data_IF_131425340418
#
_entry.id   IF_131425340418
#
_cell.length_a   1.000
_cell.length_b   1.000
_cell.length_c   1.000
_cell.angle_alpha   90.00
_cell.angle_beta   90.00
_cell.angle_gamma   90.00
#
_symmetry.space_group_name_H-M   'P 1'
#
loop_
_entity.id
_entity.type
_entity.pdbx_description
1 polymer ?
#
# COMPACT_ATOMS: atom_id res chain seq x y z
N UNK A 1 -4.23 5.96 -38.24
CA UNK A 1 -3.90 7.16 -37.23
C UNK A 1 -4.84 7.69 -36.02
N UNK A 2 -4.20 7.25 -34.81
CA UNK A 2 -5.29 7.58 -33.59
C UNK A 2 -4.62 8.93 -33.47
N UNK A 3 -5.28 9.90 -33.22
CA UNK A 3 -5.20 11.24 -32.51
C UNK A 3 -4.73 11.17 -31.29
N UNK A 4 -3.79 11.67 -30.86
CA UNK A 4 -3.06 11.90 -29.60
C UNK A 4 -3.91 13.49 -29.51
N UNK A 5 -4.76 13.24 -28.44
CA UNK A 5 -5.52 14.70 -27.83
C UNK A 5 -4.62 14.77 -26.75
N UNK A 6 -3.32 15.92 -26.99
CA UNK A 6 -2.67 16.37 -25.52
C UNK A 6 -3.64 16.73 -24.60
N UNK A 7 -3.54 16.14 -23.78
CA UNK A 7 -4.76 16.75 -22.12
C UNK A 7 -3.51 17.00 -21.82
N UNK A 8 -3.82 18.88 -21.74
CA UNK A 8 -3.55 19.50 -20.47
C UNK A 8 -3.85 19.12 -19.01
N UNK A 9 -2.81 18.92 -18.63
CA UNK A 9 -2.65 18.30 -16.92
C UNK A 9 -2.01 19.56 -16.26
N UNK A 10 -3.10 20.05 -15.93
CA UNK A 10 -3.48 21.48 -14.92
C UNK A 10 -2.70 20.73 -13.59
N UNK A 11 -2.10 21.94 -13.21
CA UNK A 11 -1.32 21.80 -11.84
C UNK A 11 -0.21 20.40 -11.41
N UNK A 12 1.26 20.63 -11.71
CA UNK A 12 2.20 19.30 -11.13
C UNK A 12 2.38 20.04 -9.73
N UNK A 13 0.77 19.00 -8.61
CA UNK A 13 1.43 19.03 -7.05
C UNK A 13 0.50 17.85 -7.11
N UNK A 14 1.02 17.07 -5.86
CA UNK A 14 0.42 16.24 -5.64
C UNK A 14 -0.51 16.71 -3.90
N UNK A 15 -1.43 16.47 -3.70
CA UNK A 15 -2.20 16.82 -2.70
C UNK A 15 -2.74 16.01 -1.51
N UNK A 16 -2.27 16.45 -0.44
CA UNK A 16 -2.52 16.24 1.18
C UNK A 16 -2.78 16.97 2.21
N UNK A 17 -3.35 16.50 3.15
CA UNK A 17 -3.68 16.83 4.42
C UNK A 17 -2.76 16.64 5.17
N UNK A 18 -2.73 17.82 6.10
CA UNK A 18 -1.71 17.14 7.33
C UNK A 18 -2.79 17.46 8.73
N UNK A 19 -3.24 16.49 9.76
CA UNK A 19 -3.83 16.69 10.61
C UNK A 19 -3.33 16.76 12.21
N UNK A 20 -3.18 17.24 12.73
CA UNK A 20 -2.42 17.81 13.87
C UNK A 20 -0.98 18.76 13.66
N UNK A 21 -0.01 18.76 14.77
CA UNK A 21 1.27 19.38 14.59
C UNK A 21 2.79 18.49 14.30
N UNK A 22 2.72 17.42 14.84
CA UNK A 22 3.27 16.24 14.46
C UNK A 22 3.22 15.22 13.94
N UNK A 23 2.44 14.79 12.57
CA UNK A 23 2.28 13.63 11.93
C UNK A 23 3.40 12.72 12.35
N UNK A 24 3.17 11.49 13.05
CA UNK A 24 3.42 10.42 13.28
C UNK A 24 3.07 9.20 13.02
N UNK A 25 2.20 9.15 11.62
CA UNK A 25 1.78 8.10 11.17
C UNK A 25 1.41 8.86 9.43
N UNK A 26 1.17 8.17 8.69
CA UNK A 26 0.82 8.59 7.37
C UNK A 26 -0.17 7.21 6.54
N UNK A 27 -1.13 7.84 5.96
CA UNK A 27 -1.93 7.30 4.77
C UNK A 27 -2.06 7.53 3.47
N UNK A 28 -1.57 6.39 2.83
CA UNK A 28 -1.24 6.43 1.54
C UNK A 28 -1.90 5.97 0.80
N UNK A 29 -2.72 6.39 -0.65
CA UNK A 29 -3.20 5.79 -1.62
C UNK A 29 -3.27 6.20 -3.01
N UNK A 30 -3.56 5.41 -3.94
CA UNK A 30 -4.12 6.08 -5.02
C UNK A 30 -2.35 6.13 -6.28
N UNK A 31 -1.20 5.75 -5.56
CA UNK A 31 -0.34 5.74 -6.30
C UNK A 31 -0.42 5.40 -8.22
N UNK A 32 -1.21 4.23 -8.46
CA UNK A 32 -1.52 3.58 -9.03
C UNK A 32 -3.13 3.69 -9.96
N UNK A 33 -3.16 4.17 -10.61
CA UNK A 33 -4.77 4.78 -11.01
C UNK A 33 -6.18 3.72 -10.83
N UNK A 34 -5.04 2.55 -11.79
CA UNK A 34 -6.33 1.54 -11.51
C UNK A 34 -6.99 0.85 -10.10
N UNK A 35 -6.54 1.18 -9.34
CA UNK A 35 -6.70 0.91 -7.76
C UNK A 35 -7.72 2.47 -7.24
N UNK A 36 -8.20 3.22 -8.17
CA UNK A 36 -9.15 4.03 -7.50
C UNK A 36 -10.46 3.70 -6.57
N UNK A 37 -10.76 2.70 -6.24
CA UNK A 37 -11.78 2.27 -5.87
C UNK A 37 -11.66 1.93 -4.03
N UNK A 38 -10.52 1.95 -3.78
CA UNK A 38 -10.26 2.20 -2.62
C UNK A 38 -10.34 3.73 -1.48
N UNK A 39 -9.64 4.21 -2.33
CA UNK A 39 -9.80 6.30 -1.95
C UNK A 39 -10.97 6.72 -1.38
N UNK A 40 -12.21 6.09 -2.04
CA UNK A 40 -13.92 6.36 -1.19
C UNK A 40 -13.75 5.98 0.46
N UNK A 41 -13.72 4.46 0.62
CA UNK A 41 -14.24 3.63 1.81
C UNK A 41 -13.01 4.27 2.76
N UNK A 42 -11.42 4.65 2.37
CA UNK A 42 -10.31 5.34 3.02
C UNK A 42 -10.76 6.66 3.30
N UNK A 43 -11.24 7.69 2.80
CA UNK A 43 -11.44 9.22 3.00
C UNK A 43 -12.60 9.05 3.92
N UNK A 44 -13.94 8.38 3.68
CA UNK A 44 -15.00 8.23 4.64
C UNK A 44 -14.61 7.94 6.12
N UNK A 45 -13.42 6.69 5.76
CA UNK A 45 -13.51 6.23 7.67
C UNK A 45 -12.41 8.10 8.30
N UNK A 46 -11.22 7.95 7.34
CA UNK A 46 -10.46 9.39 7.94
C UNK A 46 -11.19 9.88 8.10
N UNK A 47 -12.50 11.11 7.56
CA UNK A 47 -12.92 11.74 7.66
C UNK A 47 -13.88 11.97 9.15
N UNK A 48 -14.42 10.82 9.26
CA UNK A 48 -14.82 10.06 10.68
C UNK A 48 -14.18 9.90 11.75
N UNK A 49 -13.17 9.87 12.02
CA UNK A 49 -11.91 9.73 13.11
C UNK A 49 -11.87 11.25 13.84
N UNK A 50 -12.06 11.25 14.82
CA UNK A 50 -11.72 12.43 15.15
C UNK A 50 -10.16 13.42 15.17
N UNK A 51 -10.32 14.38 14.83
CA UNK A 51 -9.16 15.64 14.68
C UNK A 51 -7.94 15.33 15.82
N UNK A 52 -8.75 15.36 16.60
CA UNK A 52 -6.91 14.51 17.69
C UNK A 52 -6.97 13.09 17.74
N UNK A 53 -7.08 12.08 17.19
CA UNK A 53 -7.43 10.90 17.42
C UNK A 53 -5.35 10.54 16.89
N UNK A 54 -5.22 10.98 16.59
CA UNK A 54 -3.87 10.87 15.76
C UNK A 54 -3.41 11.83 14.67
N UNK A 55 -2.18 12.55 15.47
CA UNK A 55 -1.27 13.51 13.93
C UNK A 55 -1.25 12.87 12.80
N UNK A 56 -1.65 13.02 11.89
CA UNK A 56 -1.31 12.38 10.51
C UNK A 56 -1.38 13.28 9.33
N UNK A 57 -0.89 12.61 8.18
CA UNK A 57 -0.70 12.90 6.68
C UNK A 57 -1.49 11.85 6.39
N UNK A 58 -2.32 12.46 5.26
CA UNK A 58 -3.44 12.05 4.49
C UNK A 58 -3.10 12.25 3.18
N UNK A 59 -2.18 11.16 2.53
CA UNK A 59 -1.99 11.66 0.37
C UNK A 59 -2.84 10.36 0.31
N UNK A 60 -3.94 10.60 -0.36
CA UNK A 60 -4.83 9.55 -0.32
C UNK A 60 -5.14 9.64 -2.56
N UNK A 61 -4.34 10.53 -3.05
CA UNK A 61 -4.20 10.72 -4.44
C UNK A 61 -3.05 11.10 -4.94
N UNK A 62 -1.95 10.31 -4.39
CA UNK A 62 -0.27 9.84 -4.77
C UNK A 62 0.07 10.33 -5.96
N UNK A 63 -0.98 9.42 -7.25
CA UNK A 63 -0.55 10.09 -8.54
C UNK A 63 -1.88 10.27 -9.03
N UNK A 64 -2.30 11.96 -9.49
CA UNK A 64 -3.22 12.78 -9.32
C UNK A 64 -3.35 12.32 -11.77
N UNK A 65 -2.36 11.97 -12.53
CA UNK A 65 -2.09 11.90 -13.77
C UNK A 65 -2.73 10.71 -13.83
N UNK A 66 -2.28 9.17 -12.92
CA UNK A 66 -2.73 8.22 -13.37
C UNK A 66 -4.01 7.49 -13.01
N UNK A 67 -4.65 7.83 -11.52
CA UNK A 67 -5.93 8.13 -10.84
C UNK A 67 -6.83 8.76 -12.50
N UNK A 68 -7.11 9.78 -12.88
CA UNK A 68 -7.90 10.51 -13.24
C UNK A 68 -8.13 9.44 -14.90
N UNK A 69 -6.53 9.16 -15.56
CA UNK A 69 -6.77 8.12 -16.68
C UNK A 69 -7.12 6.56 -16.48
N UNK A 70 -7.53 6.20 -14.93
CA UNK A 70 -7.66 4.89 -14.43
C UNK A 70 -6.45 3.95 -15.09
N UNK A 71 -5.37 3.73 -15.24
CA UNK A 71 -4.45 3.44 -15.08
C UNK A 71 -3.26 3.25 -14.52
N UNK A 72 -2.55 2.32 -14.25
CA UNK A 72 -1.58 2.11 -13.30
C UNK A 72 -0.36 3.35 -13.10
N UNK A 73 0.14 3.36 -13.95
CA UNK A 73 0.54 4.59 -14.44
C UNK A 73 0.24 5.43 -15.90
N UNK A 74 1.08 6.22 -15.88
CA UNK A 74 0.57 7.19 -16.64
C UNK A 74 2.57 7.40 -18.02
N UNK A 75 2.63 7.51 -19.01
CA UNK A 75 3.90 7.31 -19.75
C UNK A 75 4.67 6.25 -19.85
N UNK A 76 4.08 4.99 -19.13
CA UNK A 76 4.28 3.19 -19.74
C UNK A 76 5.44 2.82 -17.95
N UNK A 77 5.11 3.89 -17.00
CA UNK A 77 5.98 4.13 -15.88
C UNK A 77 5.11 3.78 -14.50
N UNK A 78 5.08 2.91 -14.19
CA UNK A 78 5.39 3.05 -12.65
C UNK A 78 5.83 3.91 -11.70
N UNK A 79 4.80 4.54 -11.16
CA UNK A 79 5.52 5.42 -10.28
C UNK A 79 6.19 4.96 -8.83
N UNK A 80 5.49 3.89 -8.30
CA UNK A 80 5.55 2.82 -7.06
C UNK A 80 6.79 2.03 -7.20
N UNK A 81 7.71 1.87 -8.16
CA UNK A 81 9.45 1.75 -8.42
C UNK A 81 9.80 3.01 -9.07
N UNK A 82 9.57 4.04 -8.69
CA UNK A 82 10.68 5.24 -8.76
C UNK A 82 11.48 5.50 -7.37
N UNK A 83 10.62 4.97 -5.98
CA UNK A 83 11.30 5.17 -4.62
C UNK A 83 13.02 4.67 -4.53
N UNK A 84 14.30 4.75 -5.63
CA UNK A 84 15.58 4.01 -5.50
C UNK A 84 16.43 4.82 -6.13
N UNK A 85 17.15 5.31 -5.02
CA UNK A 85 18.49 5.87 -5.53
C UNK A 85 18.93 5.64 -7.34
N UNK A 86 18.96 4.59 -7.60
CA UNK A 86 19.59 4.00 -8.67
C UNK A 86 18.57 4.68 -10.01
N UNK A 87 17.48 4.89 -9.43
CA UNK A 87 16.24 5.68 -10.28
C UNK A 87 16.96 6.68 -10.80
N UNK A 88 17.21 7.15 -11.80
CA UNK A 88 17.86 8.61 -12.30
C UNK A 88 17.12 9.61 -12.75
N UNK A 89 16.00 9.07 -13.16
CA UNK A 89 14.85 10.14 -14.08
C UNK A 89 13.66 9.79 -13.26
N UNK A 90 13.44 10.14 -12.21
CA UNK A 90 12.35 9.93 -11.18
C UNK A 90 11.44 11.06 -11.73
N UNK A 91 9.83 10.57 -11.48
CA UNK A 91 9.10 11.51 -11.98
C UNK A 91 8.73 12.90 -10.96
N UNK A 92 7.71 13.56 -11.38
CA UNK A 92 7.82 14.82 -10.41
C UNK A 92 6.77 14.19 -9.11
N UNK A 93 6.09 13.27 -9.75
CA UNK A 93 5.33 12.83 -8.51
C UNK A 93 6.07 12.21 -7.31
N UNK A 94 7.35 11.10 -7.63
CA UNK A 94 8.20 10.60 -6.46
C UNK A 94 9.23 11.50 -6.05
N UNK A 95 9.00 12.76 -6.61
CA UNK A 95 10.17 13.88 -6.26
C UNK A 95 9.24 14.34 -4.95
N UNK A 96 8.21 15.22 -5.64
CA UNK A 96 6.91 15.94 -4.76
C UNK A 96 7.26 14.94 -3.35
N UNK A 97 6.45 13.37 -3.34
CA UNK A 97 6.23 12.83 -2.16
C UNK A 97 7.42 12.21 -1.64
N UNK A 98 8.76 12.45 -2.17
CA UNK A 98 10.23 12.58 -1.23
C UNK A 98 10.22 13.79 -0.51
N UNK A 99 10.31 14.42 -1.47
CA UNK A 99 10.30 16.03 -0.24
C UNK A 99 9.23 16.20 0.41
N UNK A 100 7.87 15.94 0.67
CA UNK A 100 7.05 15.31 1.63
C UNK A 100 7.30 14.94 3.01
N UNK A 101 8.31 14.04 2.46
CA UNK A 101 8.53 12.88 3.68
C UNK A 101 9.89 13.05 4.61
N UNK A 102 10.47 14.19 3.71
CA UNK A 102 11.53 15.01 4.48
C UNK A 102 10.79 15.79 5.25
N UNK A 103 9.97 16.87 5.29
CA UNK A 103 9.67 18.03 5.62
C UNK A 103 9.19 17.03 6.97
N UNK A 104 8.76 16.04 7.20
CA UNK A 104 7.74 15.82 8.42
C UNK A 104 9.13 14.10 8.55
N UNK A 105 9.78 14.56 9.09
CA UNK A 105 11.14 13.59 10.27
C UNK A 105 10.17 12.47 11.41
N UNK A 106 9.14 12.67 11.49
CA UNK A 106 8.76 12.40 12.87
C UNK A 106 7.50 11.05 12.13
N UNK A 107 7.47 11.22 10.94
CA UNK A 107 6.64 10.10 10.71
C UNK A 107 7.25 8.89 10.77
N UNK A 108 6.66 7.66 11.58
CA UNK A 108 7.06 6.43 11.68
C UNK A 108 6.09 5.51 11.46
N UNK A 109 5.48 5.70 10.90
CA UNK A 109 4.38 4.57 10.66
C UNK A 109 3.75 4.47 8.71
N UNK A 110 3.42 4.26 8.09
CA UNK A 110 2.85 4.57 6.65
C UNK A 110 2.06 3.12 6.41
N UNK A 111 0.59 3.84 6.04
CA UNK A 111 -0.65 2.41 5.81
C UNK A 111 -0.88 2.94 4.43
N UNK A 112 -0.53 2.09 3.75
CA UNK A 112 -0.93 2.23 2.27
C UNK A 112 -1.91 1.38 1.60
N UNK A 113 -2.26 1.76 0.94
CA UNK A 113 -3.82 0.94 0.51
C UNK A 113 -3.76 0.96 -0.99
N UNK A 114 -3.52 0.02 -1.79
CA UNK A 114 -3.80 -0.92 -2.49
C UNK A 114 -4.95 -1.62 -3.41
N UNK A 115 -5.06 -2.10 -4.61
CA UNK A 115 -6.16 -2.89 -4.65
C UNK A 115 -5.46 -4.20 -5.44
N UNK A 116 -5.64 -5.52 -5.02
CA UNK A 116 -5.16 -6.37 -6.26
C UNK A 116 -6.29 -6.63 -7.25
N UNK A 117 -5.69 -6.27 -8.75
CA UNK A 117 -6.26 -6.35 -10.23
C UNK A 117 -6.29 -8.00 -10.56
N UNK A 118 -5.52 -8.73 -10.14
CA UNK A 118 -4.96 -10.35 -10.85
C UNK A 118 -6.67 -11.05 -9.83
N UNK A 119 -6.94 -11.63 -10.97
CA UNK A 119 -7.61 -13.33 -11.64
C UNK A 119 -6.60 -14.21 -11.00
N UNK A 120 -5.22 -14.28 -11.07
CA UNK A 120 -4.73 -15.62 -10.83
C UNK A 120 -4.26 -15.38 -9.48
N UNK A 121 -3.87 -16.65 -9.03
CA UNK A 121 -2.56 -16.86 -7.53
C UNK A 121 -1.76 -17.65 -8.19
N UNK A 122 -0.52 -17.64 -7.30
CA UNK A 122 0.84 -18.25 -7.66
C UNK A 122 0.79 -18.85 -6.77
N UNK A 123 1.59 -20.35 -6.79
CA UNK A 123 2.01 -20.99 -5.45
C UNK A 123 2.95 -22.19 -6.33
N UNK A 124 3.66 -23.03 -4.99
CA UNK A 124 5.01 -23.80 -5.52
C UNK A 124 3.84 -25.23 -5.55
N UNK A 125 4.31 -25.68 -6.92
CA UNK A 125 3.68 -26.90 -7.49
C UNK A 125 4.46 -28.29 -7.12
N UNK A 126 4.44 -29.00 -7.18
CA UNK A 126 4.41 -30.78 -6.81
C UNK A 126 6.23 -30.97 -7.04
N UNK A 127 6.93 -29.90 -8.39
CA UNK A 127 7.74 -30.25 -8.95
C UNK A 127 8.99 -28.63 -8.94
N UNK A 128 8.44 -28.09 -7.91
CA UNK A 128 9.26 -26.55 -7.59
C UNK A 128 9.04 -25.66 -8.91
N UNK A 129 7.84 -26.48 -9.57
CA UNK A 129 7.91 -25.00 -10.70
C UNK A 129 6.34 -24.14 -10.18
N UNK A 130 6.31 -23.10 -10.24
CA UNK A 130 4.92 -22.08 -9.99
C UNK A 130 3.81 -22.73 -10.78
N UNK A 131 2.56 -23.21 -10.13
CA UNK A 131 1.42 -23.09 -10.35
C UNK A 131 0.59 -21.92 -10.40
N UNK A 132 -0.24 -21.66 -11.47
CA UNK A 132 -0.77 -20.43 -11.55
C UNK A 132 -2.74 -21.31 -11.43
N UNK A 133 -3.10 -20.80 -10.16
CA UNK A 133 -4.74 -21.08 -9.98
C UNK A 133 -5.64 -19.66 -10.25
N UNK A 134 -6.57 -19.70 -10.26
CA UNK A 134 -7.75 -18.79 -10.19
C UNK A 134 -7.66 -18.60 -8.63
N UNK A 135 -7.85 -16.77 -8.44
CA UNK A 135 -7.38 -16.31 -6.84
C UNK A 135 -8.87 -16.31 -6.74
N UNK A 136 -9.60 -16.33 -5.15
CA UNK A 136 -10.69 -16.19 -4.95
C UNK A 136 -10.97 -14.11 -4.88
N UNK A 137 -11.85 -13.82 -5.49
CA UNK A 137 -12.03 -12.32 -5.71
C UNK A 137 -12.40 -11.73 -4.66
N UNK A 138 -12.47 -12.22 -3.31
CA UNK A 138 -12.76 -11.73 -2.40
C UNK A 138 -11.09 -11.86 -0.97
N UNK A 139 -10.27 -12.35 -1.59
CA UNK A 139 -8.93 -12.74 -0.89
C UNK A 139 -8.25 -11.35 -0.47
N UNK A 140 -8.08 -10.94 0.48
CA UNK A 140 -7.24 -10.05 1.17
C UNK A 140 -5.83 -10.50 1.45
N UNK A 141 -4.87 -9.82 1.55
CA UNK A 141 -3.43 -9.79 2.25
C UNK A 141 -2.97 -8.18 2.45
N UNK A 142 -1.97 -8.76 3.34
CA UNK A 142 -1.28 -7.21 3.13
C UNK A 142 0.61 -7.67 3.44
N UNK A 143 1.13 -6.64 3.09
CA UNK A 143 2.66 -6.20 3.10
C UNK A 143 3.16 -6.19 4.47
N UNK A 144 3.91 -6.13 5.25
CA UNK A 144 4.84 -6.11 6.27
C UNK A 144 6.42 -5.17 5.84
N UNK A 145 6.33 -3.89 5.61
CA UNK A 145 7.95 -3.68 5.38
C UNK A 145 8.14 -3.13 6.66
N UNK A 146 9.20 -3.70 7.25
CA UNK A 146 10.10 -3.59 8.67
C UNK A 146 11.59 -3.37 8.22
N UNK A 147 12.12 -2.46 9.17
CA UNK A 147 13.59 -2.36 9.58
C UNK A 147 13.89 -3.59 10.06
N UNK A 148 14.11 -4.96 9.81
CA UNK A 148 14.62 -6.12 10.39
C UNK A 148 15.52 -6.10 11.66
N UNK A 149 16.66 -5.06 11.57
CA UNK A 149 17.41 -4.59 12.82
C UNK A 149 16.68 -3.71 14.06
N UNK A 150 15.36 -3.68 13.98
CA UNK A 150 15.15 -2.76 14.61
C UNK A 150 13.71 -2.99 15.44
N UNK A 151 13.04 -4.09 14.54
CA UNK A 151 11.50 -4.31 14.67
C UNK A 151 11.56 -6.05 14.11
N UNK A 152 10.71 -6.83 14.84
CA UNK A 152 10.11 -8.28 14.59
C UNK A 152 8.61 -8.28 13.85
N UNK A 153 8.07 -9.18 13.28
CA UNK A 153 6.72 -9.58 12.90
C UNK A 153 6.23 -10.10 14.12
N UNK A 154 6.85 -10.46 15.37
CA UNK A 154 6.18 -10.95 16.35
C UNK A 154 5.69 -9.52 16.97
N UNK A 155 5.67 -8.66 16.77
CA UNK A 155 5.24 -7.39 17.65
C UNK A 155 3.64 -7.01 16.77
N UNK A 156 3.39 -7.24 15.82
CA UNK A 156 2.26 -7.06 15.32
C UNK A 156 1.16 -7.90 14.99
N UNK A 157 1.71 -9.65 15.06
CA UNK A 157 0.27 -10.60 15.20
C UNK A 157 -0.71 -10.50 16.41
N UNK A 158 -0.40 -9.72 17.53
CA UNK A 158 -1.35 -9.37 17.92
C UNK A 158 -2.53 -8.28 17.57
N UNK A 159 -2.11 -7.78 16.22
CA UNK A 159 -3.47 -6.61 15.75
C UNK A 159 -3.56 -7.54 14.53
N UNK A 160 -2.72 -8.50 13.63
CA UNK A 160 -3.11 -9.61 12.53
C UNK A 160 -4.07 -10.65 12.78
N UNK A 161 -3.65 -11.35 13.94
CA UNK A 161 -4.88 -11.89 13.91
C UNK A 161 -6.11 -11.67 14.21
N UNK A 162 -6.55 -10.83 15.12
CA UNK A 162 -8.20 -10.35 15.20
C UNK A 162 -8.25 -9.83 13.85
N UNK A 163 -7.49 -8.93 13.03
CA UNK A 163 -7.49 -8.59 11.70
C UNK A 163 -8.08 -9.81 10.42
N UNK A 164 -7.43 -10.94 10.47
CA UNK A 164 -7.63 -12.32 9.85
C UNK A 164 -9.14 -12.77 10.70
N UNK A 165 -9.28 -12.59 11.62
CA UNK A 165 -10.82 -13.44 12.27
C UNK A 165 -11.65 -12.65 11.86
N UNK A 166 -11.65 -11.37 11.51
CA UNK A 166 -12.83 -10.85 11.81
C UNK A 166 -13.00 -10.45 10.33
N UNK A 167 -12.17 -10.19 9.57
CA UNK A 167 -12.35 -10.68 7.85
C UNK A 167 -13.16 -12.44 7.40
N UNK A 168 -12.43 -13.32 8.16
CA UNK A 168 -13.42 -14.97 7.32
C UNK A 168 -14.46 -14.00 8.33
N UNK A 169 -14.99 -13.59 9.46
CA UNK A 169 -16.61 -13.60 10.12
C UNK A 169 -16.99 -13.10 8.95
N UNK A 170 -16.45 -11.70 8.77
CA UNK A 170 -17.26 -11.42 7.19
C UNK A 170 -17.44 -11.76 5.95
N UNK A 171 -17.11 -13.05 5.55
CA UNK A 171 -17.04 -13.52 4.58
C UNK A 171 -15.72 -12.93 3.51
N UNK A 172 -14.71 -12.77 3.94
CA UNK A 172 -13.89 -12.42 3.05
C UNK A 172 -12.78 -13.56 2.86
N UNK A 173 -12.11 -14.11 2.38
CA UNK A 173 -10.96 -14.98 2.60
C UNK A 173 -9.49 -14.17 2.65
N UNK A 174 -8.36 -15.04 2.62
CA UNK A 174 -6.92 -14.74 3.10
C UNK A 174 -6.12 -15.10 1.51
N UNK A 175 -5.65 -14.36 1.19
CA UNK A 175 -4.69 -15.04 0.06
C UNK A 175 -3.73 -16.26 0.70
N UNK A 176 -3.21 -17.10 -0.14
CA UNK A 176 -2.33 -17.75 0.33
C UNK A 176 -1.59 -18.60 -1.12
N UNK A 177 0.05 -18.23 -0.81
CA UNK A 177 1.02 -18.08 -2.57
C UNK A 177 1.74 -17.55 -2.27
N UNK A 178 2.29 -17.02 -3.39
CA UNK A 178 3.51 -15.99 -4.11
C UNK A 178 2.78 -14.47 -4.70
N UNK A 179 3.26 -13.42 -4.37
CA UNK A 179 2.53 -12.21 -5.18
C UNK A 179 3.59 -12.26 -6.62
N UNK A 180 2.98 -11.51 -7.47
CA UNK A 180 3.47 -10.99 -8.57
C UNK A 180 4.64 -12.21 -9.20
N UNK A 181 4.01 -13.13 -10.07
CA UNK A 181 4.86 -14.57 -10.93
C UNK A 181 4.85 -13.85 -12.31
N UNK A 182 4.12 -12.82 -12.76
CA UNK A 182 4.45 -12.15 -14.33
C UNK A 182 5.57 -11.82 -14.89
N UNK A 183 5.57 -12.51 -15.87
CA UNK A 183 6.61 -12.65 -17.21
C UNK A 183 6.42 -10.90 -17.85
N UNK A 184 6.02 -9.79 -17.02
CA UNK A 184 5.71 -8.43 -17.42
C UNK A 184 7.10 -7.59 -17.35
N UNK A 185 7.46 -7.38 -18.54
CA UNK A 185 8.68 -6.20 -18.50
C UNK A 185 8.78 -5.06 -17.98
N UNK A 186 7.52 -4.34 -17.11
CA UNK A 186 7.11 -3.37 -16.69
C UNK A 186 7.10 -3.79 -15.23
N UNK A 187 6.71 -4.96 -14.67
CA UNK A 187 6.63 -5.52 -13.30
C UNK A 187 8.35 -6.23 -12.82
N UNK A 188 7.92 -5.72 -11.40
CA UNK A 188 9.17 -6.91 -10.93
C UNK A 188 8.55 -7.93 -10.58
N UNK A 189 9.49 -9.42 -11.17
CA UNK A 189 8.88 -10.44 -10.28
C UNK A 189 9.33 -10.72 -9.13
N UNK A 190 8.50 -10.29 -7.81
CA UNK A 190 9.03 -10.48 -6.54
C UNK A 190 9.06 -11.60 -5.67
N UNK A 191 7.93 -12.68 -6.35
CA UNK A 191 7.53 -14.08 -5.51
C UNK A 191 7.89 -13.98 -4.26
N UNK A 192 6.97 -13.09 -3.53
CA UNK A 192 7.08 -12.89 -2.02
C UNK A 192 6.44 -14.01 -1.72
N UNK A 193 6.82 -14.79 -0.83
CA UNK A 193 5.70 -15.78 -0.39
C UNK A 193 4.37 -15.44 1.25
N UNK A 194 3.18 -15.32 0.76
CA UNK A 194 1.91 -14.95 1.52
C UNK A 194 1.47 -16.18 1.87
N UNK A 195 1.02 -16.11 3.34
CA UNK A 195 0.71 -17.04 3.85
C UNK A 195 -0.09 -16.53 4.98
N UNK A 196 -1.39 -16.75 4.62
CA UNK A 196 -2.68 -16.36 5.63
C UNK A 196 -2.96 -15.10 5.54
N UNK A 197 -2.90 -14.40 4.02
CA UNK A 197 -2.58 -13.46 3.56
C UNK A 197 -1.81 -12.18 4.70
N UNK A 198 -0.60 -12.94 4.92
CA UNK A 198 0.48 -12.00 5.56
C UNK A 198 1.78 -12.28 5.00
N UNK A 199 2.56 -11.20 4.34
CA UNK A 199 3.61 -10.88 3.48
C UNK A 199 4.99 -10.42 4.28
N UNK A 200 5.68 -10.66 5.03
CA UNK A 200 7.20 -10.24 5.61
C UNK A 200 7.53 -9.83 4.49
N UNK A 201 8.11 -8.17 4.76
CA UNK A 201 9.16 -7.70 4.03
C UNK A 201 10.20 -6.92 4.29
N UNK A 202 10.89 -7.93 5.26
CA UNK A 202 12.59 -8.01 6.22
C UNK A 202 13.14 -6.60 5.21
N UNK A 203 13.22 -5.33 5.31
CA UNK A 203 13.74 -4.17 4.73
C UNK A 203 15.07 -4.00 5.02
N UNK A 204 16.65 -3.96 4.86
CA UNK A 204 17.32 -3.42 4.80
C UNK A 204 17.77 -1.98 4.82
N UNK A 205 18.53 -1.58 5.42
CA UNK A 205 18.49 0.43 5.38
C UNK A 205 19.28 0.74 4.32
N UNK A 206 20.33 -0.68 3.83
CA UNK A 206 21.67 -0.14 3.22
C UNK A 206 21.16 -0.72 1.28
N UNK A 207 19.88 -1.34 1.14
CA UNK A 207 20.18 -2.12 -0.36
C UNK A 207 18.92 -2.00 -0.54
N UNK A 208 17.97 -1.37 -0.93
CA UNK A 208 16.68 -1.69 -1.14
C UNK A 208 16.44 -1.34 -3.27
N UNK A 209 16.44 -2.07 -3.80
CA UNK A 209 16.69 -2.51 -5.56
C UNK A 209 14.74 -1.77 -5.75
N UNK A 210 13.60 -2.84 -5.44
CA UNK A 210 12.62 -2.84 -5.70
C UNK A 210 11.99 -1.52 -6.22
N UNK A 211 12.59 -0.43 -5.28
CA UNK A 211 11.86 1.08 -5.51
C UNK A 211 10.57 1.25 -4.95
N UNK A 212 10.06 0.49 -4.48
CA UNK A 212 8.55 0.77 -4.21
C UNK A 212 8.44 1.99 -3.22
N UNK A 213 7.59 2.57 -2.70
CA UNK A 213 7.28 3.39 -1.62
C UNK A 213 7.67 3.12 -0.57
N UNK A 214 7.27 1.99 0.35
CA UNK A 214 6.24 1.49 1.25
C UNK A 214 8.18 0.57 1.63
N UNK A 215 9.13 0.47 1.18
CA UNK A 215 10.16 -0.53 1.56
C UNK A 215 11.35 0.56 1.70
N UNK A 216 11.21 2.32 0.37
CA UNK A 216 12.19 3.11 0.24
C UNK A 216 11.67 3.85 1.51
N UNK A 217 10.89 3.90 2.19
CA UNK A 217 10.25 4.73 3.75
C UNK A 217 11.16 3.97 4.64
N UNK A 218 11.38 3.09 4.77
CA UNK A 218 11.95 2.56 5.89
C UNK A 218 13.94 2.56 6.10
N UNK A 219 14.14 2.44 4.48
CA UNK A 219 15.63 3.11 3.99
C UNK A 219 15.77 4.63 5.13
N UNK A 220 14.39 5.35 5.10
CA UNK A 220 14.13 6.67 5.60
C UNK A 220 14.38 6.86 7.25
N UNK A 221 14.23 5.76 7.79
CA UNK A 221 14.11 5.32 9.00
C UNK A 221 12.65 5.31 9.60
N UNK A 222 11.69 4.97 9.11
CA UNK A 222 10.87 4.78 9.54
C UNK A 222 10.02 3.59 10.48
N UNK A 223 9.70 3.12 11.10
CA UNK A 223 10.17 1.94 11.77
C UNK A 223 9.13 0.74 10.71
N UNK A 224 7.76 1.36 9.96
CA UNK A 224 7.66 0.03 9.83
C UNK A 224 6.37 0.63 8.10
N UNK A 225 6.30 -0.28 7.69
CA UNK A 225 5.34 0.50 6.44
C UNK A 225 4.48 -0.78 5.88
N UNK A 226 3.10 -0.27 6.36
CA UNK A 226 1.82 -1.41 5.46
C UNK A 226 1.48 -1.41 4.43
N UNK A 227 1.13 -2.40 3.15
CA UNK A 227 0.66 -2.27 2.37
C UNK A 227 -0.88 -3.26 2.45
N UNK A 228 -2.19 -2.81 2.46
CA UNK A 228 -3.38 -3.53 2.17
C UNK A 228 -3.60 -3.95 1.04
N UNK A 229 -3.59 -4.68 0.36
CA UNK A 229 -4.18 -5.45 -1.18
C UNK A 229 -5.73 -5.53 -0.87
N UNK A 230 -6.68 -4.83 -1.04
CA UNK A 230 -7.84 -4.90 -1.18
C UNK A 230 -8.49 -5.70 -2.65
N UNK A 231 -8.84 -6.46 -2.75
CA UNK A 231 -9.27 -7.37 -3.54
C UNK A 231 -10.26 -5.91 -5.11
N UNK A 232 -9.87 -5.79 -6.01
CA UNK A 232 -10.19 -4.70 -6.96
C UNK A 232 -11.73 -5.21 -7.75
N UNK A 233 -12.11 -6.60 -7.20
CA UNK A 233 -13.36 -7.18 -7.62
C UNK A 233 -14.69 -7.15 -6.77
N UNK A 234 -14.52 -6.64 -5.89
CA UNK A 234 -15.54 -6.69 -4.79
C UNK A 234 -16.11 -5.79 -4.90
N UNK A 235 -17.87 -5.73 -4.82
CA UNK A 235 -18.50 -4.49 -4.15
C UNK A 235 -18.15 -3.06 -3.92
N UNK A 236 -18.38 -2.03 -4.18
CA UNK A 236 -18.07 -0.84 -3.20
C UNK A 236 -18.29 -0.99 -1.46
N UNK A 237 -19.27 -1.33 -1.47
CA UNK A 237 -20.10 -2.02 0.42
C UNK A 237 -19.08 -2.87 0.79
N UNK A 238 -18.28 -3.78 -0.09
CA UNK A 238 -17.35 -4.95 0.93
C UNK A 238 -16.49 -4.41 0.56
N UNK A 239 -15.84 -3.53 -0.09
CA UNK A 239 -14.77 -2.31 0.42
C UNK A 239 -14.58 -1.41 1.58
N UNK A 240 -15.91 -0.79 1.48
CA UNK A 240 -16.14 0.02 2.61
C UNK A 240 -16.48 -0.59 3.95
N UNK A 241 -16.74 -2.04 4.25
CA UNK A 241 -16.62 -3.19 5.48
C UNK A 241 -15.07 -3.64 5.57
N UNK A 242 -14.42 -4.24 4.14
CA UNK A 242 -13.01 -4.59 4.68
C UNK A 242 -12.04 -3.50 5.31
N UNK A 243 -12.44 -2.02 4.40
CA UNK A 243 -11.43 -0.97 4.79
C UNK A 243 -11.69 -0.88 6.26
N UNK A 244 -13.52 -0.84 6.36
CA UNK A 244 -13.35 -0.83 7.94
C UNK A 244 -13.21 -1.30 9.26
N UNK A 245 -12.76 -2.67 8.67
CA UNK A 245 -12.66 -3.92 9.77
C UNK A 245 -11.38 -3.67 9.85
N UNK A 246 -10.35 -3.48 8.58
CA UNK A 246 -8.81 -3.14 8.68
C UNK A 246 -8.76 -1.91 10.01
N UNK A 247 -9.53 -0.60 10.00
CA UNK A 247 -9.21 0.38 10.92
C UNK A 247 -9.68 -0.55 12.04
N UNK A 248 -10.92 -1.06 12.25
CA UNK A 248 -10.99 -1.25 13.72
C UNK A 248 -10.52 -2.56 14.40
N UNK A 249 -9.83 -3.19 13.70
CA UNK A 249 -9.05 -3.89 14.30
C UNK A 249 -7.33 -4.69 14.52
N UNK A 250 -6.99 -3.73 12.78
CA UNK A 250 -5.62 -3.11 12.95
C UNK A 250 -4.47 -1.90 12.92
N UNK A 251 -5.29 -0.87 12.32
CA UNK A 251 -4.50 0.40 12.37
C UNK A 251 -4.82 1.00 13.59
N UNK A 252 -6.22 1.13 14.01
CA UNK A 252 -6.72 2.01 15.32
C UNK A 252 -5.90 1.28 17.33
N UNK A 253 -6.31 -0.26 17.64
CA UNK A 253 -5.62 -0.86 18.18
C UNK A 253 -3.87 -0.96 18.14
N UNK A 254 -3.33 -0.76 16.90
CA UNK A 254 -1.69 -0.53 16.50
C UNK A 254 -1.15 0.68 17.20
N UNK A 255 -2.13 2.01 16.85
CA UNK A 255 -1.86 3.32 16.72
C UNK A 255 -2.09 3.98 18.44
N UNK A 256 -3.25 2.85 19.10
CA UNK A 256 -3.66 3.21 20.14
C UNK A 256 -2.21 2.75 21.21
N UNK A 257 -1.03 1.94 20.95
CA UNK A 257 -0.05 1.37 21.48
C UNK A 257 0.87 2.68 21.92
N UNK A 258 1.14 3.65 20.90
CA UNK A 258 1.87 4.87 21.05
C UNK A 258 1.20 5.99 21.50
N UNK A 259 0.10 5.83 22.03
CA UNK A 259 -0.50 7.28 22.68
C UNK A 259 0.54 6.91 24.37
N UNK A 260 1.25 7.71 24.34
CA UNK A 260 1.68 8.09 25.83
C UNK A 260 0.89 9.53 25.92
N UNK A 261 -0.05 9.04 26.83
CA UNK A 261 -0.95 9.49 28.00
C UNK A 261 0.01 10.58 28.80
#
# INVERSE_FOLDING_TARGET
MALFEFVHIPEKNIFYDVIGTNPFCMFFAGIHGHEGGVYRPLKNILNNLPSNFFSRIELLKANPPSLKLGVRGVENRDINRDFCEKTKNKSWISKEIMELIDLYPSIEYVFSFHEETDKEGYREGKMAEIETFERDPNSFYMYDAFNSDESSTDEIMPFYYPLCLSLIENGFTLYDGYDDYKDDPHETVQLNPVTNGYCKQPSNKTGFEDGSFENWVITQGMKRSFVFEIPSGITKERKQEMVKIIFQKFIIPFLNQFKTF
#
